data_IF_832526882016
#
_entry.id   IF_832526882016
#
_cell.length_a   1.000
_cell.length_b   1.000
_cell.length_c   1.000
_cell.angle_alpha   90.00
_cell.angle_beta   90.00
_cell.angle_gamma   90.00
#
_symmetry.space_group_name_H-M   'P 1'
#
loop_
_entity.id
_entity.type
_entity.pdbx_description
1 polymer ?
#
# COMPACT_ATOMS: atom_id res chain seq x y z
N UNK A 1 5.17 42.83 -5.47
CA UNK A 1 5.02 41.97 -6.76
C UNK A 1 4.96 40.80 -6.35
N UNK A 2 4.05 39.77 -5.98
CA UNK A 2 4.05 39.10 -6.01
C UNK A 2 4.45 37.56 -7.33
N UNK A 3 6.02 36.91 -6.06
CA UNK A 3 6.69 36.25 -7.23
C UNK A 3 5.92 34.52 -7.34
N UNK A 4 5.42 34.23 -8.14
CA UNK A 4 4.78 33.01 -8.41
C UNK A 4 5.34 31.90 -7.48
N UNK A 5 5.10 30.99 -6.43
CA UNK A 5 5.84 30.06 -5.95
C UNK A 5 5.95 28.42 -6.82
N UNK A 6 6.82 29.12 -7.29
CA UNK A 6 7.62 27.96 -8.34
C UNK A 6 9.04 27.56 -7.78
N UNK A 7 9.19 26.81 -6.93
CA UNK A 7 10.20 26.59 -6.65
C UNK A 7 11.00 25.51 -7.63
N UNK A 8 12.43 25.85 -7.74
CA UNK A 8 13.13 24.94 -8.91
C UNK A 8 13.67 23.47 -7.85
N UNK A 9 13.35 22.63 -8.13
CA UNK A 9 13.03 21.57 -7.82
C UNK A 9 14.27 20.42 -8.32
N UNK A 10 14.94 19.32 -7.96
CA UNK A 10 15.68 17.89 -8.47
C UNK A 10 14.51 17.12 -8.64
N UNK A 11 13.78 16.57 -9.66
CA UNK A 11 12.94 15.59 -9.78
C UNK A 11 13.86 14.15 -10.22
N UNK A 12 13.85 13.24 -9.63
CA UNK A 12 15.03 12.25 -9.92
C UNK A 12 13.77 11.32 -10.95
N UNK A 13 14.61 10.41 -11.91
CA UNK A 13 13.92 9.42 -12.71
C UNK A 13 15.06 7.91 -12.77
N UNK A 14 14.06 7.09 -13.65
CA UNK A 14 14.76 5.83 -13.63
C UNK A 14 16.24 5.89 -14.36
N UNK A 15 15.89 6.74 -15.72
CA UNK A 15 17.67 7.13 -16.28
C UNK A 15 17.79 8.50 -15.99
N UNK A 16 17.87 8.93 -15.01
CA UNK A 16 18.58 10.38 -14.70
C UNK A 16 18.18 11.06 -13.62
N UNK A 17 17.85 12.37 -14.03
CA UNK A 17 17.23 13.50 -13.26
C UNK A 17 16.65 14.74 -14.29
N UNK A 18 15.39 15.54 -13.72
CA UNK A 18 15.57 17.08 -14.36
C UNK A 18 15.28 17.66 -13.17
N UNK A 19 15.62 19.17 -13.61
CA UNK A 19 15.51 19.90 -12.51
C UNK A 19 14.84 21.16 -13.28
N UNK A 20 13.97 21.61 -12.73
CA UNK A 20 12.48 21.98 -12.85
C UNK A 20 12.12 22.75 -12.29
N UNK A 21 10.66 23.70 -12.50
CA UNK A 21 10.06 24.76 -11.45
C UNK A 21 9.28 23.83 -11.24
N UNK A 22 8.32 23.67 -10.04
CA UNK A 22 7.37 23.00 -9.54
C UNK A 22 6.61 23.42 -8.67
N UNK A 23 5.35 23.26 -8.34
CA UNK A 23 4.76 24.05 -7.36
C UNK A 23 4.96 23.42 -5.99
N UNK A 24 3.81 24.13 -5.08
CA UNK A 24 4.03 22.95 -3.82
C UNK A 24 3.09 22.06 -3.54
N UNK A 25 2.21 21.25 -4.70
CA UNK A 25 1.17 20.58 -4.86
C UNK A 25 2.27 19.77 -5.55
N UNK A 26 2.60 19.81 -6.79
CA UNK A 26 3.41 18.98 -7.58
C UNK A 26 4.26 18.33 -6.37
N UNK A 27 5.51 19.46 -6.17
CA UNK A 27 6.67 18.69 -5.03
C UNK A 27 5.67 17.60 -4.05
N UNK A 28 4.43 17.98 -3.56
CA UNK A 28 4.09 17.20 -2.54
C UNK A 28 3.49 15.40 -3.69
N UNK A 29 3.02 15.61 -4.57
CA UNK A 29 2.70 14.63 -5.89
C UNK A 29 3.98 14.15 -5.99
N UNK A 30 4.84 14.58 -5.98
CA UNK A 30 6.45 14.11 -6.56
C UNK A 30 7.14 13.15 -5.34
N UNK A 31 6.53 13.61 -3.97
CA UNK A 31 7.23 13.15 -2.83
C UNK A 31 6.60 11.74 -2.74
N UNK A 32 7.30 10.50 -3.38
CA UNK A 32 6.76 9.25 -2.91
C UNK A 32 7.57 8.65 -1.45
N UNK A 33 7.40 9.34 -0.24
CA UNK A 33 7.60 9.00 1.05
C UNK A 33 9.56 9.09 1.21
N UNK A 34 10.07 9.79 0.46
CA UNK A 34 11.06 9.67 0.78
C UNK A 34 11.60 11.20 0.62
N UNK A 35 13.00 11.61 0.72
CA UNK A 35 14.05 13.06 0.89
C UNK A 35 14.03 13.58 -0.86
N UNK A 36 13.91 12.61 -1.65
CA UNK A 36 14.35 12.54 -2.98
C UNK A 36 12.60 12.55 -3.57
N UNK A 37 12.42 13.90 -4.64
CA UNK A 37 11.18 14.44 -5.29
C UNK A 37 11.19 13.38 -6.58
N UNK A 38 9.89 12.77 -7.05
CA UNK A 38 10.54 11.60 -8.82
C UNK A 38 8.85 12.65 -9.58
N UNK A 39 9.50 12.65 -10.81
CA UNK A 39 9.08 13.10 -11.82
C UNK A 39 7.96 12.09 -12.11
N UNK A 40 7.87 10.94 -11.94
CA UNK A 40 6.72 10.04 -12.02
C UNK A 40 5.57 10.27 -11.28
N UNK A 41 5.94 11.14 -10.02
CA UNK A 41 4.57 11.31 -9.13
C UNK A 41 3.68 12.56 -9.94
N UNK A 42 4.55 13.74 -10.63
CA UNK A 42 4.41 14.74 -10.19
C UNK A 42 3.31 14.99 -11.74
N UNK A 43 4.02 14.17 -12.65
CA UNK A 43 2.90 13.64 -14.26
C UNK A 43 3.65 14.39 -14.96
N UNK A 44 2.85 15.13 -16.65
CA UNK A 44 3.68 15.76 -17.39
C UNK A 44 3.92 17.28 -16.74
N UNK A 45 5.02 17.67 -17.06
CA UNK A 45 5.59 18.66 -17.16
C UNK A 45 5.60 19.78 -18.29
N UNK A 46 5.80 20.88 -18.48
CA UNK A 46 5.66 21.73 -19.78
C UNK A 46 7.72 21.66 -20.21
N UNK A 47 7.68 22.04 -21.03
CA UNK A 47 9.15 21.86 -21.30
C UNK A 47 9.84 23.33 -21.04
N UNK A 48 9.13 24.30 -21.45
CA UNK A 48 9.60 25.80 -20.26
C UNK A 48 9.84 25.56 -18.99
N UNK A 49 8.89 24.56 -18.27
CA UNK A 49 9.41 24.87 -17.07
C UNK A 49 10.66 23.84 -16.22
N UNK A 50 11.19 23.33 -17.45
CA UNK A 50 12.39 22.43 -17.54
C UNK A 50 13.01 23.49 -17.25
N UNK A 51 14.34 23.60 -16.38
CA UNK A 51 15.81 24.39 -16.54
C UNK A 51 17.14 23.62 -17.21
N UNK A 52 16.87 22.41 -16.83
CA UNK A 52 18.12 21.25 -17.08
C UNK A 52 17.63 20.14 -16.92
N UNK A 53 18.12 18.74 -17.98
CA UNK A 53 18.59 17.23 -17.02
C UNK A 53 19.55 16.82 -17.11
N UNK A 54 19.65 15.56 -16.64
CA UNK A 54 20.88 14.98 -16.80
C UNK A 54 20.58 13.31 -17.23
N UNK A 55 21.53 12.65 -17.75
CA UNK A 55 21.28 11.05 -18.38
C UNK A 55 22.18 10.10 -17.87
N UNK A 56 21.42 9.28 -17.24
CA UNK A 56 22.76 8.46 -16.97
C UNK A 56 23.28 8.08 -18.03
N UNK A 57 22.88 7.66 -19.33
CA UNK A 57 23.24 6.27 -20.41
C UNK A 57 24.36 8.00 -20.96
N UNK A 58 24.08 9.39 -21.04
CA UNK A 58 25.24 9.77 -21.77
C UNK A 58 26.31 10.22 -20.66
N UNK A 59 25.95 10.32 -19.30
CA UNK A 59 26.83 10.77 -18.25
C UNK A 59 26.91 12.03 -18.08
N UNK A 60 25.69 12.94 -18.89
CA UNK A 60 26.17 14.56 -19.26
C UNK A 60 24.47 14.68 -18.23
N UNK A 61 24.92 16.53 -18.14
CA UNK A 61 23.70 17.46 -17.79
C UNK A 61 23.86 18.26 -19.41
N UNK A 62 22.81 18.85 -19.62
CA UNK A 62 22.27 19.19 -20.76
C UNK A 62 20.73 19.94 -20.56
N UNK A 63 21.09 21.43 -21.35
CA UNK A 63 19.91 22.12 -20.49
C UNK A 63 19.22 22.52 -21.36
N UNK A 64 17.59 22.78 -20.55
CA UNK A 64 16.37 23.01 -20.94
C UNK A 64 15.68 21.72 -20.66
N UNK A 65 14.69 21.12 -21.80
CA UNK A 65 13.74 19.93 -21.74
C UNK A 65 14.55 18.57 -22.40
N UNK A 66 13.63 17.55 -21.71
CA UNK A 66 13.76 16.38 -21.89
C UNK A 66 12.84 16.28 -23.34
N UNK A 67 12.51 15.42 -24.62
CA UNK A 67 11.76 15.36 -25.36
C UNK A 67 10.46 14.79 -24.30
N UNK A 68 9.40 15.32 -24.39
CA UNK A 68 8.35 14.21 -23.85
C UNK A 68 7.54 13.51 -24.66
N UNK A 69 7.39 12.28 -24.96
CA UNK A 69 6.01 11.28 -25.15
C UNK A 69 4.84 10.94 -24.28
N UNK A 70 4.01 11.28 -25.21
CA UNK A 70 2.47 11.13 -24.25
C UNK A 70 1.59 10.05 -24.88
N UNK A 71 0.98 9.37 -24.38
CA UNK A 71 0.02 8.34 -24.95
C UNK A 71 -1.23 8.42 -23.68
N UNK A 72 -2.43 8.51 -24.39
CA UNK A 72 -3.42 8.33 -23.19
C UNK A 72 -4.22 7.16 -23.52
N UNK A 73 -3.89 5.96 -23.28
CA UNK A 73 -4.72 4.93 -23.50
C UNK A 73 -5.93 4.51 -22.49
N UNK A 74 -6.48 5.57 -21.91
CA UNK A 74 -7.70 5.12 -21.13
C UNK A 74 -8.02 4.33 -20.60
N UNK A 75 -7.04 3.16 -20.15
CA UNK A 75 -7.30 1.66 -19.61
C UNK A 75 -7.48 1.69 -18.31
N UNK A 76 -8.73 1.09 -18.06
CA UNK A 76 -9.22 0.63 -17.02
C UNK A 76 -8.35 -0.46 -16.12
N UNK A 77 -7.77 -0.30 -15.05
CA UNK A 77 -6.76 -1.12 -14.15
C UNK A 77 -7.87 -2.24 -13.42
N UNK A 78 -9.22 -1.78 -13.50
CA UNK A 78 -9.90 -2.31 -12.10
C UNK A 78 -10.01 -1.30 -10.87
N UNK A 79 -10.54 -1.69 -10.06
CA UNK A 79 -11.10 -1.10 -8.56
C UNK A 79 -11.65 0.24 -8.96
N UNK A 80 -11.65 0.85 -10.17
CA UNK A 80 -12.46 1.91 -10.86
C UNK A 80 -10.82 2.65 -10.99
N UNK A 81 -9.74 2.12 -10.94
CA UNK A 81 -8.73 3.16 -11.72
C UNK A 81 -7.83 3.04 -12.79
N UNK A 82 -8.88 3.82 -13.54
CA UNK A 82 -8.47 4.56 -15.06
C UNK A 82 -7.09 5.02 -15.53
N UNK A 83 -5.99 4.02 -16.15
CA UNK A 83 -4.82 4.81 -16.58
C UNK A 83 -5.20 5.88 -17.58
N UNK A 84 -5.62 7.22 -17.67
CA UNK A 84 -5.32 8.18 -18.36
C UNK A 84 -4.70 8.66 -19.15
N UNK A 85 -3.21 8.65 -18.82
CA UNK A 85 -1.98 8.96 -19.57
C UNK A 85 -1.46 8.36 -19.04
N UNK A 86 -0.14 7.85 -19.48
CA UNK A 86 1.25 7.69 -19.44
C UNK A 86 2.36 8.18 -20.45
N UNK A 87 3.09 8.84 -19.84
CA UNK A 87 4.68 9.19 -20.76
C UNK A 87 5.80 8.83 -20.72
N UNK A 88 6.71 9.29 -21.29
CA UNK A 88 7.89 9.00 -20.72
C UNK A 88 8.62 10.44 -21.78
N UNK A 89 9.43 11.08 -20.76
CA UNK A 89 10.52 12.04 -20.92
C UNK A 89 11.57 11.12 -21.52
N UNK A 90 12.35 11.68 -22.76
CA UNK A 90 13.52 10.53 -23.28
C UNK A 90 14.66 12.24 -23.65
N UNK A 91 15.86 11.72 -23.63
CA UNK A 91 17.02 12.51 -23.97
C UNK A 91 17.04 12.52 -25.54
N UNK A 92 17.21 13.79 -26.09
CA UNK A 92 16.89 14.78 -27.26
C UNK A 92 18.54 14.11 -28.01
N UNK A 93 19.43 13.91 -26.97
CA UNK A 93 20.94 13.10 -28.06
C UNK A 93 20.95 12.08 -28.01
N UNK A 94 19.79 10.48 -27.07
CA UNK A 94 20.50 9.53 -27.39
C UNK A 94 19.13 8.92 -27.25
N UNK A 95 17.84 9.34 -27.58
CA UNK A 95 16.70 8.81 -27.26
C UNK A 95 16.26 7.84 -26.01
N UNK A 96 17.56 7.78 -25.46
CA UNK A 96 16.96 7.01 -23.91
C UNK A 96 15.65 7.79 -22.85
N UNK A 97 15.03 6.94 -22.25
CA UNK A 97 14.31 7.24 -21.16
C UNK A 97 14.76 8.05 -20.13
N UNK A 98 14.56 9.18 -19.48
CA UNK A 98 15.38 9.52 -18.47
C UNK A 98 14.04 9.57 -17.18
N UNK A 99 12.75 9.47 -17.66
CA UNK A 99 11.80 9.29 -17.08
C UNK A 99 10.68 8.85 -17.48
N UNK A 100 9.47 8.09 -16.73
CA UNK A 100 8.16 8.24 -16.72
C UNK A 100 6.93 8.16 -15.56
N UNK A 101 6.01 8.72 -16.45
CA UNK A 101 4.90 9.10 -15.42
C UNK A 101 4.04 8.38 -16.00
N UNK A 102 2.87 8.00 -14.96
CA UNK A 102 1.52 7.58 -15.36
C UNK A 102 0.72 8.51 -14.45
N UNK A 103 -0.86 8.85 -15.69
CA UNK A 103 -1.62 9.51 -14.28
C UNK A 103 -2.94 8.64 -14.13
N UNK A 104 -3.01 8.50 -13.04
CA UNK A 104 -4.35 7.76 -13.06
C UNK A 104 -5.39 8.90 -12.54
N UNK A 105 -6.91 8.34 -13.07
CA UNK A 105 -8.17 8.88 -12.75
C UNK A 105 -8.67 7.96 -12.19
N UNK A 106 -8.94 8.25 -10.40
CA UNK A 106 -10.01 7.00 -8.98
C UNK A 106 -11.51 7.73 -9.56
N UNK A 107 -12.37 7.17 -9.30
CA UNK A 107 -13.93 7.62 -9.27
C UNK A 107 -13.33 8.40 -7.92
N UNK A 108 -14.04 9.83 -8.16
CA UNK A 108 -13.67 11.11 -6.90
C UNK A 108 -14.16 10.43 -5.58
N UNK A 109 -13.73 10.16 -4.96
CA UNK A 109 -13.66 10.78 -3.39
C UNK A 109 -12.67 12.16 -3.16
N UNK A 110 -13.56 12.88 -3.64
CA UNK A 110 -13.16 14.64 -3.96
C UNK A 110 -11.99 14.95 -4.45
N UNK A 111 -11.41 14.32 -5.47
CA UNK A 111 -10.09 15.65 -5.63
C UNK A 111 -10.60 16.79 -6.49
N UNK A 112 -11.44 17.42 -5.37
CA UNK A 112 -11.65 18.50 -6.33
C UNK A 112 -10.84 19.84 -6.44
N UNK A 113 -10.82 20.19 -7.85
CA UNK A 113 -9.67 21.05 -8.69
C UNK A 113 -10.90 22.22 -9.31
N UNK A 114 -10.74 23.36 -8.70
CA UNK A 114 -11.71 24.02 -9.34
C UNK A 114 -11.95 24.62 -11.21
N UNK A 115 -13.04 24.55 -11.83
CA UNK A 115 -13.70 25.99 -12.52
C UNK A 115 -14.87 25.21 -12.67
N UNK A 116 -15.88 26.42 -13.46
CA UNK A 116 -15.77 27.61 -13.24
C UNK A 116 -17.30 28.28 -13.14
N UNK A 117 -16.91 29.83 -13.28
CA UNK A 117 -18.33 30.78 -13.82
C UNK A 117 -19.92 30.72 -13.19
N UNK A 118 -20.29 31.21 -12.57
CA UNK A 118 -21.84 32.09 -12.34
C UNK A 118 -21.99 32.43 -14.06
N UNK A 119 -23.57 32.29 -14.30
CA UNK A 119 -24.50 33.72 -13.51
C UNK A 119 -25.99 33.12 -13.16
N UNK A 120 -26.28 34.03 -12.68
CA UNK A 120 -27.93 34.73 -12.64
C UNK A 120 -28.91 33.63 -12.70
N UNK A 121 -29.55 33.19 -12.11
CA UNK A 121 -31.41 32.77 -11.76
C UNK A 121 -32.40 32.26 -13.15
N UNK A 122 -33.08 31.83 -12.38
CA UNK A 122 -34.34 31.78 -11.31
C UNK A 122 -34.58 30.16 -11.40
N UNK A 123 -35.29 30.06 -10.36
CA UNK A 123 -36.20 29.26 -9.66
C UNK A 123 -36.80 28.03 -9.94
N UNK A 124 -36.43 26.71 -9.56
CA UNK A 124 -37.60 26.32 -8.42
C UNK A 124 -38.18 24.97 -9.28
N UNK A 125 -38.36 23.73 -7.98
CA UNK A 125 -39.04 22.86 -8.06
C UNK A 125 -38.70 21.89 -6.94
N UNK A 126 -39.42 21.67 -6.29
CA UNK A 126 -38.98 21.03 -4.79
C UNK A 126 -39.42 19.46 -5.15
N UNK A 127 -38.31 18.49 -4.44
CA UNK A 127 -39.00 17.05 -4.03
C UNK A 127 -37.69 16.88 -3.20
N UNK A 128 -38.54 16.11 -2.08
CA UNK A 128 -37.07 15.53 -0.90
C UNK A 128 -37.79 14.40 -0.15
N UNK A 129 -37.36 13.44 0.97
CA UNK A 129 -35.83 12.56 0.86
C UNK A 129 -35.95 11.20 0.63
N UNK A 130 -35.58 10.28 0.23
CA UNK A 130 -35.24 9.05 0.82
C UNK A 130 -33.84 9.03 1.43
N UNK A 131 -33.07 8.09 2.57
CA UNK A 131 -31.94 9.03 3.22
C UNK A 131 -31.28 7.66 4.06
N UNK A 132 -30.10 7.84 3.54
CA UNK A 132 -29.01 6.73 3.95
C UNK A 132 -29.05 5.29 4.04
N UNK A 133 -28.19 4.67 4.81
CA UNK A 133 -26.41 4.60 4.94
C UNK A 133 -25.95 4.19 4.06
N UNK A 134 -24.65 4.96 4.01
CA UNK A 134 -23.21 4.11 3.57
C UNK A 134 -22.37 4.55 5.11
N UNK A 135 -21.25 3.15 5.13
CA UNK A 135 -20.28 3.46 4.21
C UNK A 135 -19.65 1.81 4.18
N UNK A 136 -18.31 1.90 2.99
CA UNK A 136 -17.20 3.26 2.58
C UNK A 136 -16.09 3.36 3.59
N UNK A 137 -15.18 2.40 3.76
CA UNK A 137 -13.73 2.71 4.34
C UNK A 137 -12.97 1.89 3.38
N UNK A 138 -12.01 2.69 2.57
CA UNK A 138 -10.61 2.26 2.35
C UNK A 138 -9.75 2.83 3.20
N UNK A 139 -8.63 1.90 3.35
CA UNK A 139 -7.60 2.31 4.34
C UNK A 139 -6.03 1.60 3.46
N UNK A 140 -5.39 2.97 2.83
CA UNK A 140 -3.84 3.06 2.17
C UNK A 140 -3.15 3.60 3.97
N UNK A 141 -2.16 2.49 3.75
CA UNK A 141 -1.18 2.79 5.05
C UNK A 141 -0.35 3.69 4.85
N UNK A 142 -0.10 4.71 5.73
CA UNK A 142 1.62 5.53 5.64
C UNK A 142 1.66 5.78 7.56
N UNK A 143 2.94 5.48 7.57
CA UNK A 143 3.30 4.99 9.03
C UNK A 143 3.75 5.79 9.86
N UNK A 144 2.97 5.99 11.38
CA UNK A 144 3.78 5.96 12.06
C UNK A 144 2.61 5.27 13.28
N UNK A 145 3.93 3.98 13.37
CA UNK A 145 3.62 3.30 15.05
C UNK A 145 2.37 2.60 15.63
N UNK A 146 2.14 1.43 15.85
CA UNK A 146 1.46 0.69 16.36
C UNK A 146 -0.42 0.97 16.37
N UNK A 147 -0.76 1.68 15.04
CA UNK A 147 -2.79 1.25 14.83
C UNK A 147 -2.81 1.07 13.57
N UNK A 148 -3.15 0.06 13.31
CA UNK A 148 -3.85 -0.73 12.19
C UNK A 148 -5.64 -0.86 12.13
N UNK A 149 -5.45 -0.59 11.46
CA UNK A 149 -7.04 -0.30 11.04
C UNK A 149 -7.74 -2.17 10.62
N UNK A 150 -8.54 -2.50 11.70
CA UNK A 150 -9.17 -3.48 11.80
C UNK A 150 -9.88 -4.11 9.77
N UNK A 151 -10.34 -3.03 8.90
CA UNK A 151 -10.42 -2.96 7.57
C UNK A 151 -9.28 -3.86 6.84
N UNK A 152 -7.88 -2.74 7.32
CA UNK A 152 -6.68 -2.84 6.35
C UNK A 152 -6.22 -4.54 6.87
N UNK A 153 -6.54 -5.35 7.66
CA UNK A 153 -6.27 -6.94 8.04
C UNK A 153 -6.85 -7.49 6.65
N UNK A 154 -8.09 -7.16 6.77
CA UNK A 154 -8.66 -8.36 5.58
C UNK A 154 -8.06 -7.95 4.25
N UNK A 155 -7.76 -9.50 3.59
CA UNK A 155 -6.95 -9.26 2.64
C UNK A 155 -5.83 -9.63 2.79
N UNK A 156 -5.29 -9.46 3.95
CA UNK A 156 -3.75 -9.97 3.65
C UNK A 156 -3.68 -10.99 4.05
N UNK A 157 -2.37 -11.48 3.72
CA UNK A 157 -1.70 -12.97 3.73
C UNK A 157 -1.23 -13.26 5.33
N UNK A 158 -1.80 -14.42 5.96
CA UNK A 158 -1.71 -15.04 6.73
C UNK A 158 -0.63 -15.80 7.02
N UNK A 159 0.40 -16.07 7.87
CA UNK A 159 1.80 -17.48 7.82
C UNK A 159 1.37 -17.59 8.91
N UNK A 160 2.02 -18.96 9.28
CA UNK A 160 2.60 -19.82 10.47
C UNK A 160 3.94 -18.90 10.89
N UNK A 161 4.47 -20.00 12.04
CA UNK A 161 5.98 -20.02 12.73
C UNK A 161 6.85 -20.55 11.51
N UNK A 162 6.57 -21.27 10.77
CA UNK A 162 7.24 -22.21 9.77
C UNK A 162 7.46 -21.49 8.00
N UNK A 163 6.57 -20.30 8.30
CA UNK A 163 6.70 -19.26 7.02
C UNK A 163 6.10 -19.89 5.70
N UNK A 164 5.06 -20.60 6.23
CA UNK A 164 3.86 -21.65 5.10
C UNK A 164 2.71 -20.70 5.38
N UNK A 165 2.26 -20.71 4.03
CA UNK A 165 0.92 -20.10 3.56
C UNK A 165 0.40 -20.38 4.39
N UNK A 166 -0.83 -19.63 5.03
CA UNK A 166 -2.21 -20.37 5.53
C UNK A 166 -3.36 -20.08 5.11
N UNK A 167 -3.46 -18.72 4.27
CA UNK A 167 -4.11 -18.46 3.79
C UNK A 167 -4.36 -16.69 3.57
N UNK A 168 -5.88 -17.00 3.13
CA UNK A 168 -5.84 -14.81 3.45
C UNK A 168 -6.58 -14.64 4.57
N UNK A 169 -6.73 -13.59 5.19
CA UNK A 169 -8.02 -12.89 5.92
C UNK A 169 -9.11 -12.77 5.06
N UNK A 170 -9.96 -13.43 5.65
CA UNK A 170 -11.62 -13.42 5.19
C UNK A 170 -12.87 -12.57 5.92
N UNK A 171 -12.35 -12.41 7.21
CA UNK A 171 -13.48 -11.79 8.07
C UNK A 171 -12.29 -11.74 9.21
N UNK A 172 -12.77 -10.43 10.38
CA UNK A 172 -12.76 -10.65 11.48
C UNK A 172 -14.21 -10.24 12.47
N UNK A 173 -14.19 -10.76 13.54
CA UNK A 173 -15.55 -10.91 14.34
C UNK A 173 -14.99 -10.95 15.84
N UNK A 174 -15.96 -10.70 16.40
CA UNK A 174 -16.09 -10.95 17.88
C UNK A 174 -16.63 -12.27 18.49
N UNK A 175 -16.03 -13.41 19.02
CA UNK A 175 -16.39 -14.42 19.35
C UNK A 175 -16.51 -14.23 21.29
N UNK A 176 -17.87 -14.81 21.58
CA UNK A 176 -18.31 -14.34 23.02
C UNK A 176 -18.21 -16.31 23.33
N UNK A 177 -17.18 -16.28 23.83
CA UNK A 177 -16.89 -17.46 25.38
C UNK A 177 -16.89 -16.83 26.43
N UNK A 178 -17.87 -17.62 27.37
CA UNK A 178 -18.08 -17.31 28.66
C UNK A 178 -18.25 -16.12 29.27
N UNK A 179 -19.25 -15.13 28.21
CA UNK A 179 -19.16 -13.75 28.70
C UNK A 179 -18.52 -12.59 28.81
N UNK A 180 -16.96 -13.01 27.56
CA UNK A 180 -15.89 -12.66 27.72
C UNK A 180 -15.62 -12.15 25.84
N UNK A 181 -15.71 -10.76 25.10
CA UNK A 181 -15.59 -11.10 23.66
C UNK A 181 -14.19 -10.86 23.74
N UNK A 182 -13.91 -11.50 22.77
CA UNK A 182 -12.48 -11.83 22.28
C UNK A 182 -12.69 -11.84 21.23
N UNK A 183 -11.18 -10.78 20.02
CA UNK A 183 -11.47 -11.19 18.83
C UNK A 183 -10.91 -12.09 18.27
N UNK A 184 -11.61 -12.61 16.93
CA UNK A 184 -10.42 -13.57 16.18
C UNK A 184 -10.88 -13.36 14.73
N UNK A 185 -10.03 -13.97 13.97
CA UNK A 185 -9.75 -13.69 12.81
C UNK A 185 -9.71 -15.01 11.68
N UNK A 186 -10.73 -14.81 10.97
CA UNK A 186 -11.15 -16.08 9.86
C UNK A 186 -10.21 -16.33 8.64
N UNK A 187 -9.29 -16.96 8.53
CA UNK A 187 -8.10 -17.11 7.21
C UNK A 187 -8.42 -18.15 7.42
N UNK A 188 -9.38 -18.41 5.67
CA UNK A 188 -9.86 -19.29 5.08
C UNK A 188 -10.49 -20.13 5.68
N UNK A 189 -10.88 -21.37 5.84
CA UNK A 189 -11.16 -22.49 6.59
C UNK A 189 -10.86 -22.55 8.38
N UNK A 190 -10.23 -21.75 7.99
CA UNK A 190 -9.34 -21.60 9.65
C UNK A 190 -9.80 -20.12 10.75
N UNK A 191 -10.34 -20.58 11.53
CA UNK A 191 -10.55 -19.63 12.56
C UNK A 191 -9.18 -19.28 13.80
N UNK A 192 -8.89 -18.17 14.18
CA UNK A 192 -7.86 -17.68 15.30
C UNK A 192 -8.26 -16.57 15.91
N UNK A 193 -7.61 -16.95 17.02
CA UNK A 193 -7.77 -15.47 18.66
C UNK A 193 -6.77 -14.92 18.22
N UNK A 194 -7.10 -12.99 18.28
CA UNK A 194 -5.99 -12.58 18.07
C UNK A 194 -5.09 -12.40 19.05
N UNK A 195 -5.12 -13.94 20.69
CA UNK A 195 -3.99 -14.04 21.09
C UNK A 195 -2.76 -15.07 20.29
N UNK A 196 -3.44 -15.42 19.61
CA UNK A 196 -2.53 -16.10 18.60
C UNK A 196 -1.83 -15.36 17.05
N UNK A 197 -1.70 -13.91 17.31
CA UNK A 197 -1.08 -12.92 16.29
C UNK A 197 0.02 -12.43 17.22
N UNK A 198 1.11 -12.74 16.29
CA UNK A 198 2.12 -12.46 16.55
C UNK A 198 3.02 -11.20 16.49
N UNK A 199 2.64 -10.75 14.91
CA UNK A 199 2.84 -9.59 14.22
C UNK A 199 1.86 -9.12 13.25
N UNK A 200 1.72 -7.93 13.04
CA UNK A 200 0.61 -7.46 12.09
C UNK A 200 1.69 -6.15 11.59
N UNK A 201 1.94 -6.64 10.24
CA UNK A 201 2.24 -5.65 9.20
C UNK A 201 1.96 -5.75 7.60
N UNK A 202 2.62 -6.10 6.26
CA UNK A 202 2.20 -5.84 5.42
C UNK A 202 1.96 -7.72 5.54
N UNK A 203 2.45 -8.40 6.15
CA UNK A 203 1.31 -9.57 6.65
C UNK A 203 1.04 -9.77 7.17
N UNK A 204 0.33 -10.82 7.96
CA UNK A 204 -0.08 -11.56 9.32
C UNK A 204 0.52 -12.66 9.69
N UNK A 205 1.62 -12.74 10.49
CA UNK A 205 2.40 -13.45 11.52
C UNK A 205 1.53 -14.28 12.59
N UNK A 206 0.96 -15.43 12.45
CA UNK A 206 0.88 -16.01 13.41
C UNK A 206 1.89 -16.63 14.48
N UNK A 207 1.82 -16.29 15.62
CA UNK A 207 2.66 -16.96 16.62
C UNK A 207 2.04 -18.54 16.69
N UNK A 208 3.02 -19.48 16.82
CA UNK A 208 2.75 -20.60 17.37
C UNK A 208 1.53 -20.40 18.21
N UNK A 209 0.11 -21.10 18.25
CA UNK A 209 -0.07 -21.54 19.51
C UNK A 209 0.52 -22.56 19.10
N UNK A 210 0.70 -22.39 20.91
CA UNK A 210 1.27 -23.65 21.43
C UNK A 210 0.50 -25.04 20.75
N UNK A 211 0.86 -25.38 20.22
CA UNK A 211 -0.52 -26.28 19.16
C UNK A 211 -1.28 -27.21 19.96
N UNK A 212 -2.69 -26.40 20.80
CA UNK A 212 -3.32 -26.77 21.23
C UNK A 212 -3.33 -28.33 21.46
N UNK A 213 -2.60 -29.33 21.82
CA UNK A 213 -2.34 -30.82 21.45
C UNK A 213 -3.59 -31.68 21.77
N UNK A 214 -4.08 -31.57 20.87
CA UNK A 214 -4.83 -32.87 20.41
C UNK A 214 -4.31 -33.80 19.98
N UNK A 215 -3.10 -34.13 20.20
CA UNK A 215 -1.87 -34.90 20.50
C UNK A 215 -1.99 -35.00 22.60
N UNK A 216 -2.65 -36.15 22.71
CA UNK A 216 -3.01 -36.73 24.08
C UNK A 216 -1.76 -37.19 24.18
N UNK A 217 -1.18 -36.86 25.50
CA UNK A 217 0.19 -37.36 26.11
C UNK A 217 0.90 -36.44 26.21
N UNK A 218 0.81 -35.26 27.16
CA UNK A 218 2.10 -34.73 27.22
C UNK A 218 2.77 -35.50 28.35
N UNK A 219 4.13 -36.16 27.79
CA UNK A 219 5.43 -36.23 28.27
C UNK A 219 5.72 -37.45 29.52
N UNK A 220 4.76 -38.89 29.31
CA UNK A 220 5.18 -40.37 29.86
C UNK A 220 5.88 -40.74 28.63
N UNK A 221 7.06 -41.17 28.99
CA UNK A 221 7.22 -42.49 28.38
C UNK A 221 6.54 -44.00 28.39
N UNK A 222 6.29 -44.15 27.37
CA UNK A 222 5.63 -45.90 27.11
C UNK A 222 6.10 -47.11 27.45
N UNK A 223 7.56 -46.60 27.51
CA UNK A 223 8.73 -47.99 28.25
C UNK A 223 8.91 -47.94 29.80
N UNK A 224 9.68 -47.01 29.81
CA UNK A 224 9.82 -47.07 31.43
C UNK A 224 8.63 -46.04 32.71
N UNK A 225 7.78 -45.15 32.13
CA UNK A 225 6.65 -44.38 32.81
C UNK A 225 7.37 -43.07 33.21
N UNK A 226 8.72 -42.71 32.64
CA UNK A 226 9.53 -41.31 33.53
C UNK A 226 8.53 -40.54 32.96
N UNK A 227 8.24 -39.27 33.28
CA UNK A 227 8.09 -37.81 32.95
C UNK A 227 8.88 -37.20 31.92
N UNK A 228 8.50 -36.81 30.99
CA UNK A 228 10.15 -35.90 30.14
C UNK A 228 8.76 -34.88 29.84
N UNK A 229 9.90 -33.69 29.78
CA UNK A 229 9.82 -32.74 28.80
C UNK A 229 8.68 -32.08 27.58
N UNK A 230 7.88 -31.38 27.57
CA UNK A 230 6.93 -30.96 26.61
C UNK A 230 7.92 -30.92 25.50
N UNK A 231 7.43 -31.53 24.13
CA UNK A 231 8.58 -31.69 23.09
C UNK A 231 9.32 -32.72 22.63
N UNK A 232 10.20 -33.13 23.66
CA UNK A 232 11.13 -34.45 23.61
C UNK A 232 10.69 -35.60 22.62
N UNK A 233 11.48 -35.63 21.61
CA UNK A 233 11.46 -37.01 20.96
C UNK A 233 11.53 -38.36 21.32
N UNK A 234 12.90 -38.09 22.50
CA UNK A 234 13.23 -39.43 23.24
C UNK A 234 12.94 -39.36 24.78
N UNK A 235 13.35 -40.42 24.96
CA UNK A 235 13.18 -40.31 26.78
C UNK A 235 14.44 -40.38 27.37
N UNK A 236 14.33 -39.27 28.20
CA UNK A 236 16.08 -38.82 29.08
C UNK A 236 16.38 -39.91 29.95
N UNK A 237 15.83 -41.17 30.19
CA UNK A 237 15.87 -42.01 30.53
C UNK A 237 16.04 -43.42 30.63
N UNK A 238 15.74 -43.69 29.72
CA UNK A 238 16.31 -44.78 28.69
C UNK A 238 16.15 -44.99 27.39
N UNK A 239 16.03 -43.37 26.48
CA UNK A 239 16.21 -43.34 25.75
C UNK A 239 15.37 -44.11 24.39
N UNK A 240 14.20 -44.22 24.69
CA UNK A 240 13.16 -44.80 24.29
C UNK A 240 12.28 -43.76 23.17
N UNK A 241 11.98 -43.59 21.84
CA UNK A 241 10.91 -43.22 21.48
C UNK A 241 9.84 -42.80 22.15
N UNK A 242 9.21 -41.26 22.11
CA UNK A 242 8.26 -40.92 23.18
C UNK A 242 7.11 -41.18 22.32
#
# INVERSE_FOLDING_TARGET
>A
MMAEDMAQKKLRGSGGYTIARVTDEEQKKGNLGGPELFLAGIGRLDEDRFVKYYCNKCEKEYEGAPAVQYENPNEDLGEGVTLIEKGEYKCRTCGSTIAQYRKFDAPAVAQQQDQVQAPRAEQATSTIPDLAVTPAVAAAATANDSFVPIQSLIGMSAYDSEAMLIGKVEQIGLSREAGNAKITLKIGDRQVSWDGVSKIGDIVLLKMAETRATMTSGGRCHACGYQNEPGSAFCAECGSKL
#
